data_IF_238414999123
#
_entry.id   IF_238414999123
#
_cell.length_a   1.000
_cell.length_b   1.000
_cell.length_c   1.000
_cell.angle_alpha   90.00
_cell.angle_beta   90.00
_cell.angle_gamma   90.00
#
_symmetry.space_group_name_H-M   'P 1'
#
loop_
_entity.id
_entity.type
_entity.pdbx_description
1 polymer ?
#
# COMPACT_ATOMS: atom_id res chain seq x y z
N UNK A 1 -10.14 4.14 -20.99
CA UNK A 1 -10.79 3.97 -20.30
C UNK A 1 -9.07 4.36 -19.07
N UNK A 2 -9.14 5.10 -18.33
CA UNK A 2 -8.10 5.63 -17.41
C UNK A 2 -7.82 4.64 -16.40
N UNK A 3 -6.54 4.34 -16.37
CA UNK A 3 -5.98 3.89 -15.30
C UNK A 3 -6.02 4.21 -14.07
N UNK A 4 -6.74 3.76 -12.75
CA UNK A 4 -6.86 3.84 -11.33
C UNK A 4 -5.99 2.63 -10.44
N UNK A 5 -5.57 3.80 -9.25
CA UNK A 5 -4.95 3.27 -7.93
C UNK A 5 -6.61 1.85 -7.44
N UNK A 6 -6.08 1.00 -7.58
CA UNK A 6 -7.09 0.17 -6.45
C UNK A 6 -7.07 0.42 -5.33
N UNK A 7 -7.85 0.73 -4.27
CA UNK A 7 -7.96 0.95 -2.86
C UNK A 7 -7.29 -0.36 -2.30
N UNK A 8 -6.30 -0.33 -1.20
CA UNK A 8 -5.53 -1.28 -0.37
C UNK A 8 -7.28 -1.91 0.15
N UNK A 9 -7.59 -3.68 0.41
CA UNK A 9 -8.33 -4.22 1.38
C UNK A 9 -7.76 -3.97 3.18
N UNK A 10 -6.61 -3.25 3.51
CA UNK A 10 -6.67 -3.62 4.74
C UNK A 10 -5.95 -2.45 5.03
N UNK A 11 -5.30 -2.20 6.36
CA UNK A 11 -4.36 -0.80 6.53
C UNK A 11 -2.96 -1.16 6.11
N UNK A 12 -2.18 -0.07 6.29
CA UNK A 12 -0.66 0.12 5.71
C UNK A 12 -0.02 -0.93 6.89
N UNK A 13 -0.14 -1.41 7.90
CA UNK A 13 0.22 -1.65 9.02
C UNK A 13 -0.10 -3.24 9.45
N UNK A 14 -1.60 -3.53 8.19
CA UNK A 14 -1.67 -5.41 8.27
C UNK A 14 -0.36 -6.16 8.03
N UNK A 15 0.46 -6.21 7.82
CA UNK A 15 1.33 -6.92 7.47
C UNK A 15 2.84 -6.65 8.52
N UNK A 16 2.53 -6.01 9.36
CA UNK A 16 3.51 -6.16 10.65
C UNK A 16 3.28 -7.68 11.61
N UNK A 17 4.60 -7.93 11.92
CA UNK A 17 5.95 -7.57 11.28
C UNK A 17 6.82 -7.97 10.50
N UNK A 18 5.95 -8.34 9.08
CA UNK A 18 6.55 -8.96 7.92
C UNK A 18 7.23 -7.46 6.75
N UNK A 19 6.26 -6.78 6.98
CA UNK A 19 6.25 -5.25 6.40
C UNK A 19 6.05 -4.76 6.76
N UNK A 20 6.60 -3.58 7.36
CA UNK A 20 6.38 -2.71 7.83
C UNK A 20 5.16 -1.33 7.31
N UNK A 21 4.38 -0.63 7.97
CA UNK A 21 3.99 0.61 7.26
C UNK A 21 4.10 1.26 6.47
N UNK A 22 5.77 2.09 6.72
CA UNK A 22 5.86 3.03 6.03
C UNK A 22 6.63 2.58 4.46
N UNK A 23 6.67 1.38 4.86
CA UNK A 23 6.73 0.45 3.49
C UNK A 23 5.90 0.39 2.58
N UNK A 24 4.45 -0.42 2.85
CA UNK A 24 3.44 -0.34 2.42
C UNK A 24 2.95 1.57 1.81
N UNK A 25 3.34 2.46 2.75
CA UNK A 25 2.68 3.67 2.18
C UNK A 25 3.21 4.15 1.33
N UNK A 26 5.33 4.10 1.33
CA UNK A 26 5.50 4.29 -0.02
C UNK A 26 5.07 3.82 -1.49
N UNK A 27 5.36 2.18 -1.40
CA UNK A 27 4.85 1.35 -2.62
C UNK A 27 3.40 1.92 -3.21
N UNK A 28 2.18 1.80 -2.24
CA UNK A 28 1.48 2.41 -2.77
C UNK A 28 1.08 3.68 -3.04
N UNK A 29 1.46 4.70 -2.53
CA UNK A 29 1.32 6.13 -2.75
C UNK A 29 2.60 6.34 -3.76
N UNK A 30 3.40 6.23 -4.16
CA UNK A 30 4.84 6.23 -4.99
C UNK A 30 4.74 5.24 -6.32
N UNK A 31 4.84 4.19 -5.76
CA UNK A 31 5.81 3.39 -6.96
C UNK A 31 4.65 2.58 -7.95
N UNK A 32 3.96 2.19 -7.03
CA UNK A 32 1.97 1.67 -8.06
C UNK A 32 1.18 2.37 -8.78
#
# INVERSE_FOLDING_TARGET
MAFELPPLPYAFDALEPHIDARTMEIHYTKHH
#
